data_IF_079953386835
#
_entry.id   IF_079953386835
#
_cell.length_a   1.000
_cell.length_b   1.000
_cell.length_c   1.000
_cell.angle_alpha   90.00
_cell.angle_beta   90.00
_cell.angle_gamma   90.00
#
_symmetry.space_group_name_H-M   'P 1'
#
loop_
_entity.id
_entity.type
_entity.pdbx_description
1 polymer ?
#
# COMPACT_ATOMS: atom_id res chain seq x y z
N UNK A 1 -26.77 -40.42 -24.69
CA UNK A 1 -26.01 -39.28 -25.19
C UNK A 1 -26.69 -38.25 -25.25
N UNK A 2 -27.50 -37.45 -24.47
CA UNK A 2 -28.09 -36.32 -24.79
C UNK A 2 -28.35 -34.91 -23.40
N UNK A 3 -27.45 -35.01 -22.46
CA UNK A 3 -27.63 -33.65 -21.98
C UNK A 3 -26.90 -32.83 -22.31
N UNK A 4 -25.26 -33.19 -21.97
CA UNK A 4 -24.26 -31.97 -22.78
C UNK A 4 -24.84 -31.05 -23.91
N UNK A 5 -26.25 -31.50 -24.78
CA UNK A 5 -26.74 -30.34 -25.63
C UNK A 5 -27.33 -29.35 -25.11
N UNK A 6 -28.09 -29.89 -24.05
CA UNK A 6 -29.22 -29.13 -23.27
C UNK A 6 -27.98 -27.81 -22.65
N UNK A 7 -26.93 -28.66 -21.81
CA UNK A 7 -26.23 -27.83 -21.24
C UNK A 7 -26.05 -26.40 -21.74
N UNK A 8 -25.41 -26.65 -23.73
CA UNK A 8 -24.62 -25.94 -24.18
C UNK A 8 -25.85 -25.01 -24.66
N UNK A 9 -27.15 -25.19 -24.95
CA UNK A 9 -28.36 -24.82 -25.19
C UNK A 9 -28.98 -23.55 -24.37
N UNK A 10 -28.93 -24.46 -23.22
CA UNK A 10 -29.17 -22.85 -21.92
C UNK A 10 -28.08 -22.07 -22.24
N UNK A 11 -27.00 -22.65 -22.14
CA UNK A 11 -25.47 -21.22 -22.68
C UNK A 11 -25.81 -19.92 -23.03
N UNK A 12 -26.22 -20.97 -24.08
CA UNK A 12 -26.12 -19.54 -25.65
C UNK A 12 -27.49 -18.74 -25.17
N UNK A 13 -28.41 -19.26 -25.15
CA UNK A 13 -29.78 -18.30 -24.63
C UNK A 13 -29.39 -17.34 -23.59
N UNK A 14 -28.57 -17.91 -22.30
CA UNK A 14 -28.76 -16.59 -21.00
C UNK A 14 -27.14 -15.37 -21.95
N UNK A 15 -26.24 -16.00 -23.05
CA UNK A 15 -25.61 -15.13 -23.46
C UNK A 15 -26.31 -14.33 -24.44
N UNK A 16 -27.57 -14.70 -25.67
CA UNK A 16 -28.45 -14.10 -25.87
C UNK A 16 -28.89 -12.69 -25.21
N UNK A 17 -29.81 -13.42 -24.01
CA UNK A 17 -30.48 -12.45 -23.12
C UNK A 17 -29.74 -11.47 -22.83
N UNK A 18 -28.89 -11.85 -21.91
CA UNK A 18 -28.05 -10.81 -21.45
C UNK A 18 -27.77 -9.56 -22.84
N UNK A 19 -27.08 -10.15 -23.73
CA UNK A 19 -27.23 -9.15 -24.80
C UNK A 19 -28.22 -8.16 -25.12
N UNK A 20 -29.26 -8.93 -25.25
CA UNK A 20 -30.30 -8.11 -25.83
C UNK A 20 -30.94 -6.76 -24.32
N UNK A 21 -30.75 -7.62 -23.20
CA UNK A 21 -30.83 -6.33 -21.95
C UNK A 21 -30.06 -5.27 -22.06
N UNK A 22 -28.50 -5.48 -22.43
CA UNK A 22 -27.59 -4.02 -23.25
C UNK A 22 -27.90 -3.81 -23.91
N UNK A 23 -29.02 -3.92 -25.31
CA UNK A 23 -29.40 -3.34 -26.47
C UNK A 23 -30.64 -2.82 -26.03
N UNK A 24 -31.50 -3.26 -25.17
CA UNK A 24 -32.86 -2.92 -25.05
C UNK A 24 -32.85 -1.39 -23.92
N UNK A 25 -31.35 -1.22 -23.65
CA UNK A 25 -31.64 0.16 -22.71
C UNK A 25 -31.07 1.93 -23.56
N UNK A 26 -31.14 1.51 -24.89
CA UNK A 26 -30.75 2.39 -26.25
C UNK A 26 -32.25 3.12 -26.50
N UNK A 27 -33.34 2.48 -26.57
CA UNK A 27 -34.32 3.10 -27.64
C UNK A 27 -36.07 2.76 -26.75
N UNK A 28 -35.95 4.13 -25.94
CA UNK A 28 -37.28 4.79 -25.55
C UNK A 28 -36.88 5.92 -24.74
N UNK A 29 -36.81 6.99 -25.85
CA UNK A 29 -37.33 8.37 -25.44
C UNK A 29 -38.87 8.48 -25.94
N UNK A 30 -39.64 8.44 -24.82
CA UNK A 30 -40.94 9.91 -24.86
C UNK A 30 -40.36 11.05 -24.47
N UNK A 31 -40.94 12.04 -25.28
CA UNK A 31 -41.10 12.99 -24.91
C UNK A 31 -41.40 13.59 -23.98
N UNK A 32 -40.27 13.42 -23.10
CA UNK A 32 -40.84 14.43 -21.31
C UNK A 32 -40.89 15.68 -21.81
N UNK A 33 -41.08 16.88 -20.62
CA UNK A 33 -41.21 18.11 -20.77
C UNK A 33 -39.81 18.32 -20.59
N UNK A 34 -39.32 19.31 -20.75
CA UNK A 34 -37.63 19.97 -20.77
C UNK A 34 -37.06 20.13 -19.58
N UNK A 35 -36.79 18.85 -18.72
CA UNK A 35 -35.84 19.27 -17.82
C UNK A 35 -34.49 19.90 -17.79
N UNK A 36 -34.10 20.98 -17.19
CA UNK A 36 -32.67 21.72 -17.83
C UNK A 36 -31.79 20.06 -17.04
N UNK A 37 -31.01 20.22 -17.84
CA UNK A 37 -29.63 19.34 -17.53
C UNK A 37 -29.32 19.01 -16.24
N UNK A 38 -29.04 18.57 -15.21
CA UNK A 38 -28.36 18.71 -14.30
C UNK A 38 -26.66 19.19 -14.64
N UNK A 39 -26.13 20.09 -13.65
CA UNK A 39 -24.90 20.92 -14.27
C UNK A 39 -24.35 19.75 -13.83
N UNK A 40 -23.14 19.84 -14.68
CA UNK A 40 -22.05 18.96 -14.09
C UNK A 40 -21.74 18.63 -12.90
N UNK A 41 -21.25 17.71 -12.16
CA UNK A 41 -20.93 17.75 -10.75
C UNK A 41 -19.82 18.32 -10.39
N UNK A 42 -19.33 18.86 -9.59
CA UNK A 42 -18.39 19.97 -9.65
C UNK A 42 -16.75 18.88 -9.55
N UNK A 43 -16.15 19.10 -10.29
CA UNK A 43 -14.39 18.35 -10.17
C UNK A 43 -14.24 18.24 -9.05
N UNK A 44 -14.10 17.14 -8.58
CA UNK A 44 -13.09 16.53 -6.96
C UNK A 44 -12.57 16.99 -7.03
N UNK A 45 -12.09 18.15 -6.20
CA UNK A 45 -11.18 18.51 -5.45
C UNK A 45 -10.26 17.58 -5.64
N UNK A 46 -9.03 17.77 -6.22
CA UNK A 46 -7.72 17.09 -5.76
C UNK A 46 -7.40 17.11 -4.49
N UNK A 47 -7.74 16.07 -3.82
CA UNK A 47 -6.82 15.71 -2.44
C UNK A 47 -5.18 16.11 -2.56
N UNK A 48 -4.86 17.18 -2.15
CA UNK A 48 -3.41 17.77 -2.11
C UNK A 48 -3.06 16.68 -0.69
N UNK A 49 -2.52 15.80 -1.18
CA UNK A 49 -1.67 14.69 -0.22
C UNK A 49 0.07 15.69 -0.16
N UNK A 50 0.38 15.99 0.90
CA UNK A 50 1.71 16.92 1.27
C UNK A 50 2.82 15.80 0.83
N UNK A 51 3.80 16.86 0.26
CA UNK A 51 5.04 16.28 0.04
C UNK A 51 5.68 15.24 0.99
N UNK A 52 6.71 14.18 0.47
CA UNK A 52 6.79 13.17 1.55
C UNK A 52 7.98 14.04 2.01
N UNK A 53 8.22 13.38 3.58
CA UNK A 53 9.44 14.16 4.14
C UNK A 53 10.74 13.36 3.42
N UNK A 54 11.91 14.16 3.96
CA UNK A 54 13.12 13.64 3.13
C UNK A 54 13.68 12.75 4.13
N UNK A 55 14.20 11.43 4.08
CA UNK A 55 14.54 10.28 4.72
C UNK A 55 16.24 10.16 4.79
N UNK A 56 16.36 10.40 5.96
CA UNK A 56 18.39 9.91 5.82
C UNK A 56 18.46 8.78 6.28
N UNK A 57 18.27 7.62 6.57
CA UNK A 57 18.15 6.65 6.67
C UNK A 57 17.96 6.09 8.14
N UNK A 58 17.07 6.99 8.76
CA UNK A 58 16.58 6.71 10.31
C UNK A 58 16.02 5.60 10.32
N UNK A 59 16.40 4.26 10.99
CA UNK A 59 15.55 2.65 10.81
C UNK A 59 14.02 2.96 11.99
N UNK A 60 13.09 2.00 11.72
CA UNK A 60 12.30 1.56 12.82
C UNK A 60 10.67 2.00 12.59
N UNK A 61 10.43 2.98 12.96
CA UNK A 61 9.37 3.56 12.50
C UNK A 61 9.59 5.00 11.73
N UNK A 62 10.74 5.57 11.58
CA UNK A 62 10.54 6.20 10.41
C UNK A 62 10.86 5.61 9.21
N UNK A 63 11.30 5.00 8.64
CA UNK A 63 11.75 4.28 7.75
C UNK A 63 10.55 3.55 6.96
N UNK A 64 9.36 3.60 8.26
CA UNK A 64 8.13 2.93 7.93
C UNK A 64 7.12 3.91 7.35
N UNK A 65 7.18 5.18 8.16
CA UNK A 65 6.49 6.24 7.80
C UNK A 65 6.62 6.80 6.13
N UNK A 66 7.92 6.48 6.23
CA UNK A 66 8.61 7.50 4.58
C UNK A 66 8.13 6.52 3.73
N UNK A 67 8.07 5.36 3.92
CA UNK A 67 7.52 4.20 2.87
C UNK A 67 6.15 4.59 2.72
N UNK A 68 5.47 4.26 3.94
CA UNK A 68 3.64 4.20 3.36
C UNK A 68 3.90 5.96 3.20
N UNK A 69 4.06 6.99 3.00
CA UNK A 69 4.22 8.05 2.16
C UNK A 69 4.05 7.91 1.04
N UNK A 70 5.46 7.13 0.25
CA UNK A 70 5.60 6.70 -0.76
C UNK A 70 4.63 6.03 -1.41
N UNK A 71 4.24 5.21 -1.04
CA UNK A 71 2.86 4.61 -1.45
C UNK A 71 1.53 5.56 -1.30
N UNK A 72 1.34 5.96 -0.35
CA UNK A 72 0.04 6.85 -0.61
C UNK A 72 0.15 7.91 -1.39
N UNK A 73 1.31 8.40 -2.04
CA UNK A 73 1.47 9.45 -3.34
C UNK A 73 1.38 8.19 -4.80
N UNK A 74 1.62 7.20 -4.33
CA UNK A 74 1.82 6.24 -5.56
C UNK A 74 0.09 6.10 -5.93
N UNK A 75 -0.61 5.78 -4.73
CA UNK A 75 -2.14 5.45 -5.20
C UNK A 75 -2.97 6.74 -5.36
N UNK A 76 -2.58 7.54 -4.68
CA UNK A 76 -3.36 8.58 -5.01
C UNK A 76 -3.37 9.36 -6.14
N UNK A 77 -2.22 9.36 -6.68
CA UNK A 77 -2.07 9.84 -8.18
C UNK A 77 -1.23 8.85 -9.41
N UNK A 78 -2.43 7.76 -9.47
CA UNK A 78 -1.46 7.15 -10.27
C UNK A 78 -1.11 7.24 -11.36
N UNK A 79 -1.90 7.98 -12.58
CA UNK A 79 -1.25 8.83 -13.71
C UNK A 79 0.18 8.97 -13.38
N UNK A 80 0.54 10.01 -12.16
CA UNK A 80 1.88 10.23 -12.23
C UNK A 80 2.92 8.78 -12.26
N UNK A 81 2.54 7.83 -11.94
CA UNK A 81 2.53 6.67 -10.91
C UNK A 81 2.26 5.22 -12.15
N UNK A 82 3.09 6.07 -13.48
CA UNK A 82 2.39 4.69 -14.63
C UNK A 82 3.04 3.31 -14.57
N UNK A 83 4.34 3.08 -13.87
CA UNK A 83 5.20 1.71 -13.89
C UNK A 83 5.93 2.00 -12.06
N UNK A 84 6.35 1.23 -12.23
CA UNK A 84 6.91 0.51 -10.88
C UNK A 84 8.36 1.16 -10.68
N UNK A 85 8.78 1.66 -11.95
CA UNK A 85 10.37 2.17 -11.72
C UNK A 85 9.77 3.94 -11.02
N UNK A 86 9.08 4.16 -11.91
CA UNK A 86 8.60 5.52 -10.91
C UNK A 86 8.50 5.62 -9.89
N UNK A 87 7.70 4.71 -9.69
CA UNK A 87 7.65 4.78 -7.42
C UNK A 87 8.93 4.72 -6.72
N UNK A 88 9.74 4.10 -7.52
CA UNK A 88 11.29 3.45 -7.10
C UNK A 88 12.01 5.53 -7.55
N UNK A 89 12.04 5.67 -7.90
CA UNK A 89 12.31 7.04 -8.65
C UNK A 89 11.83 8.22 -7.70
N UNK A 90 10.79 8.17 -7.25
CA UNK A 90 10.47 9.01 -6.46
C UNK A 90 10.64 8.56 -5.33
N UNK A 91 10.71 7.68 -4.75
CA UNK A 91 11.16 7.10 -3.32
C UNK A 91 12.88 7.82 -3.38
N UNK A 92 13.45 7.66 -4.17
CA UNK A 92 14.79 7.87 -4.10
C UNK A 92 14.99 9.40 -4.18
N UNK A 93 14.33 9.60 -4.76
CA UNK A 93 14.34 11.61 -5.12
C UNK A 93 14.06 12.30 -3.82
N UNK A 94 13.75 11.21 -2.52
CA UNK A 94 13.46 11.91 -0.84
C UNK A 94 14.24 10.60 0.05
N UNK A 95 15.21 10.10 -0.52
CA UNK A 95 16.34 9.98 0.31
C UNK A 95 17.71 10.74 0.04
N UNK A 96 18.03 10.86 1.44
CA UNK A 96 19.04 11.94 1.83
C UNK A 96 20.76 11.35 2.73
N UNK A 97 21.20 11.36 2.84
CA UNK A 97 22.69 11.37 3.60
C UNK A 97 22.86 9.68 3.88
N UNK A 98 22.79 8.69 4.74
CA UNK A 98 23.03 7.71 4.28
C UNK A 98 21.85 6.74 3.50
N UNK A 99 20.82 6.95 2.91
CA UNK A 99 19.53 6.32 2.39
C UNK A 99 20.14 7.02 0.76
N UNK A 100 20.80 7.93 0.85
CA UNK A 100 20.90 8.58 -0.63
C UNK A 100 21.86 7.44 -1.10
N UNK A 101 23.29 6.91 -0.42
CA UNK A 101 24.20 6.33 -0.39
C UNK A 101 23.73 4.66 -0.78
N UNK A 102 22.43 4.35 0.47
CA UNK A 102 22.12 3.19 0.26
C UNK A 102 21.59 3.02 -1.00
N UNK A 103 21.01 4.10 -1.57
CA UNK A 103 19.98 3.97 -2.75
C UNK A 103 20.77 3.49 -4.26
N UNK A 104 22.17 4.20 -4.16
CA UNK A 104 23.01 4.23 -5.74
C UNK A 104 22.58 2.87 -6.80
N UNK A 105 22.82 1.67 -5.86
CA UNK A 105 22.78 1.01 -7.15
C UNK A 105 21.08 0.67 -7.42
N UNK A 106 20.21 1.70 -7.30
CA UNK A 106 18.74 1.76 -7.88
C UNK A 106 18.86 2.67 -9.24
N UNK A 107 19.42 4.07 -8.43
CA UNK A 107 20.08 5.33 -9.04
C UNK A 107 20.42 4.44 -10.72
N UNK A 108 21.65 3.53 -10.54
CA UNK A 108 22.43 3.13 -11.69
C UNK A 108 21.65 2.13 -12.00
N UNK A 109 20.49 0.87 -12.13
CA UNK A 109 19.77 0.25 -12.62
C UNK A 109 18.68 1.28 -13.89
N UNK A 110 18.43 2.23 -12.45
CA UNK A 110 17.15 3.50 -13.58
C UNK A 110 18.02 3.99 -14.67
N UNK A 111 19.19 4.37 -14.66
CA UNK A 111 20.17 5.13 -15.55
C UNK A 111 20.78 4.41 -17.01
N UNK A 112 20.90 3.06 -16.48
CA UNK A 112 20.51 1.78 -17.59
C UNK A 112 19.96 1.38 -18.20
N UNK A 113 18.54 1.63 -18.21
CA UNK A 113 16.99 1.35 -18.48
C UNK A 113 16.52 -0.13 -17.86
N UNK A 114 17.87 -0.46 -16.48
CA UNK A 114 17.43 -1.69 -15.88
C UNK A 114 16.48 -1.75 -15.85
N UNK A 115 14.92 -2.97 -15.89
CA UNK A 115 13.84 -2.60 -15.09
C UNK A 115 14.20 -2.95 -13.31
N UNK A 116 13.83 -1.83 -12.80
CA UNK A 116 13.55 -1.66 -11.45
C UNK A 116 12.30 -1.88 -11.10
N UNK A 117 11.64 -3.34 -10.08
CA UNK A 117 10.83 -3.64 -9.68
C UNK A 117 10.30 -3.06 -8.39
N UNK A 118 9.63 -2.27 -7.82
CA UNK A 118 8.82 -1.36 -6.75
C UNK A 118 9.34 -2.59 -5.69
N UNK A 119 8.34 -3.66 -5.64
CA UNK A 119 8.35 -4.68 -4.51
C UNK A 119 9.90 -5.24 -4.17
N UNK A 120 10.78 -5.43 -5.06
CA UNK A 120 12.28 -6.10 -5.06
C UNK A 120 12.46 -4.65 -3.82
N UNK A 121 12.77 -3.28 -4.68
CA UNK A 121 13.24 -2.20 -3.87
C UNK A 121 12.37 -2.32 -2.84
N UNK A 122 11.05 -2.77 -2.11
CA UNK A 122 10.90 -2.66 -0.34
C UNK A 122 11.25 -3.70 0.38
N UNK A 123 11.52 -5.01 -0.33
CA UNK A 123 12.09 -5.80 0.40
C UNK A 123 13.28 -5.56 1.07
N UNK A 124 14.48 -4.88 -0.39
CA UNK A 124 15.85 -4.68 0.40
C UNK A 124 15.79 -3.47 1.35
N UNK A 125 14.97 -2.59 1.11
CA UNK A 125 14.93 -1.52 2.27
C UNK A 125 14.01 -1.94 3.36
N UNK A 126 12.92 -2.84 3.55
CA UNK A 126 12.75 -3.55 4.60
C UNK A 126 13.80 -4.40 5.41
N UNK A 127 14.93 -5.06 4.36
CA UNK A 127 16.09 -5.92 5.49
C UNK A 127 16.98 -4.56 5.69
N UNK A 128 16.96 -3.07 5.50
CA UNK A 128 17.95 -2.64 5.63
C UNK A 128 17.80 -1.57 6.66
N UNK A 129 16.22 -1.16 6.59
CA UNK A 129 15.95 -0.04 7.09
C UNK A 129 14.63 -0.17 8.71
N UNK A 130 14.45 -1.84 8.72
CA UNK A 130 12.90 -1.69 9.49
C UNK A 130 13.72 -2.58 10.76
N UNK A 131 13.76 -1.86 11.80
CA UNK A 131 14.69 -2.80 13.16
C UNK A 131 13.70 -4.26 13.13
N UNK A 132 14.88 -4.82 12.83
CA UNK A 132 15.31 -6.43 13.07
C UNK A 132 15.37 -6.49 14.72
N UNK A 133 15.94 -5.39 15.44
CA UNK A 133 15.94 -5.26 16.99
C UNK A 133 15.02 -5.53 17.86
N UNK A 134 14.12 -5.42 17.18
CA UNK A 134 12.84 -5.52 18.79
C UNK A 134 13.21 -7.26 19.51
N UNK A 135 13.38 -8.05 18.43
CA UNK A 135 13.09 -9.17 18.46
C UNK A 135 14.47 -9.36 19.72
N UNK A 136 15.69 -8.88 19.46
CA UNK A 136 17.00 -8.61 20.76
C UNK A 136 16.37 -7.84 21.90
N UNK A 137 16.32 -6.65 21.51
CA UNK A 137 15.28 -5.63 23.01
C UNK A 137 14.43 -6.61 23.57
N UNK A 138 13.46 -7.52 23.04
CA UNK A 138 12.71 -8.19 23.68
C UNK A 138 13.41 -8.95 24.48
N UNK A 139 14.15 -9.30 23.85
CA UNK A 139 14.93 -11.04 24.35
C UNK A 139 15.95 -10.07 25.59
N UNK A 140 16.24 -8.93 25.76
CA UNK A 140 16.85 -8.29 27.06
C UNK A 140 16.13 -7.61 27.84
N UNK A 141 14.80 -7.01 27.69
CA UNK A 141 13.75 -6.87 28.77
C UNK A 141 13.09 -8.38 29.19
N UNK A 142 12.84 -9.26 28.50
CA UNK A 142 12.87 -10.13 29.28
C UNK A 142 13.06 -11.04 30.76
N UNK A 143 14.54 -11.22 30.54
CA UNK A 143 15.23 -11.61 31.97
C UNK A 143 15.28 -10.28 32.79
N UNK A 144 15.13 -9.19 32.65
CA UNK A 144 15.37 -7.81 33.39
C UNK A 144 13.69 -7.73 34.16
N UNK A 145 12.92 -7.89 33.27
CA UNK A 145 11.22 -7.98 34.29
C UNK A 145 11.26 -10.12 34.79
N UNK A 146 11.35 -10.86 34.82
CA UNK A 146 11.48 -12.02 35.93
C UNK A 146 12.72 -11.31 36.90
N UNK A 147 13.53 -10.47 37.08
CA UNK A 147 14.64 -10.25 37.89
C UNK A 147 13.90 -8.93 39.30
N UNK A 148 13.04 -8.48 38.55
CA UNK A 148 12.32 -7.25 39.61
C UNK A 148 11.02 -7.59 40.37
N UNK A 149 10.58 -9.04 40.32
CA UNK A 149 10.07 -10.06 41.22
C UNK A 149 10.84 -10.62 42.18
N UNK A 150 11.66 -9.67 43.09
CA UNK A 150 12.62 -9.68 44.50
C UNK A 150 11.80 -10.63 45.24
N UNK A 151 11.86 -12.02 45.56
CA UNK A 151 11.63 -12.67 46.92
C UNK A 151 11.51 -11.62 48.18
N UNK A 152 12.18 -10.44 48.24
CA UNK A 152 13.00 -10.15 49.06
C UNK A 152 11.66 -9.05 49.78
N UNK A 153 10.73 -8.76 48.91
CA UNK A 153 9.33 -8.20 49.33
C UNK A 153 8.26 -8.79 50.60
N UNK A 154 9.07 -10.04 50.53
CA UNK A 154 8.12 -10.94 51.75
C UNK A 154 8.56 -10.74 52.56
N UNK A 155 9.63 -10.83 53.00
CA UNK A 155 10.01 -10.90 54.43
C UNK A 155 10.08 -9.73 55.67
N UNK A 156 9.42 -8.54 55.13
CA UNK A 156 9.03 -7.94 55.95
C UNK A 156 7.88 -7.57 56.59
N UNK A 157 6.53 -8.83 56.34
CA UNK A 157 5.60 -8.46 56.69
C UNK A 157 5.10 -9.68 57.90
N UNK A 158 6.14 -10.72 58.24
CA UNK A 158 5.71 -11.53 59.13
C UNK A 158 6.45 -11.24 60.44
N UNK A 159 6.68 -10.43 60.78
CA UNK A 159 7.05 -10.48 62.30
C UNK A 159 6.36 -9.31 63.16
N UNK A 160 5.14 -9.09 63.25
CA UNK A 160 4.33 -8.49 63.94
C UNK A 160 3.08 -9.47 64.07
N UNK A 161 2.78 -10.24 64.66
CA UNK A 161 1.73 -10.86 65.65
C UNK A 161 2.24 -11.97 66.33
#
# INVERSE_FOLDING_TARGET
>A
MGEESAQQLAMEETLQKTQARLNTTAGQQNPAPTQPNPAPAPPSNPKVIAKPQPFDGTHGATAKAFIGQIGLHAVTYPKKFPTETRKVVFAVLFMRDYAATWSQPYLEKIFYKVLVVFDNFLKDFRSSFFDQNRWHCAKVALPNLCLTGTVLAYTQDLSVL
#
